data_IF_122746201812
#
_entry.id   IF_122746201812
#
_cell.length_a   1.000
_cell.length_b   1.000
_cell.length_c   1.000
_cell.angle_alpha   90.00
_cell.angle_beta   90.00
_cell.angle_gamma   90.00
#
_symmetry.space_group_name_H-M   'P 1'
#
loop_
_entity.id
_entity.type
_entity.pdbx_description
1 polymer ?
#
# COMPACT_ATOMS: atom_id res chain seq x y z
N UNK A 1 -3.04 -5.37 -18.00
CA UNK A 1 -4.44 -6.10 -18.36
C UNK A 1 -4.88 -5.85 -19.98
N UNK A 2 -5.57 -6.46 -20.87
CA UNK A 2 -5.89 -6.14 -22.18
C UNK A 2 -7.02 -5.11 -22.26
N UNK A 3 -7.25 -3.47 -22.77
CA UNK A 3 -8.47 -3.55 -23.37
C UNK A 3 -9.31 -4.19 -23.87
N UNK A 4 -10.54 -4.21 -22.88
CA UNK A 4 -11.78 -4.21 -23.23
C UNK A 4 -12.61 -3.05 -24.23
N UNK A 5 -13.63 -3.89 -24.80
CA UNK A 5 -14.90 -2.71 -25.30
C UNK A 5 -15.54 -2.24 -24.70
N UNK A 6 -16.41 -1.35 -24.46
CA UNK A 6 -17.12 -0.85 -23.86
C UNK A 6 -18.48 -1.53 -24.07
N UNK A 7 -19.04 -2.63 -25.47
CA UNK A 7 -19.90 -3.95 -25.14
C UNK A 7 -19.82 -4.90 -24.41
N UNK A 8 -19.01 -5.33 -23.20
CA UNK A 8 -18.57 -6.55 -22.53
C UNK A 8 -19.12 -6.08 -21.34
N UNK A 9 -19.33 -4.55 -21.16
CA UNK A 9 -19.95 -4.01 -19.86
C UNK A 9 -21.55 -4.54 -20.03
N UNK A 10 -22.21 -4.23 -21.10
CA UNK A 10 -23.48 -4.57 -21.65
C UNK A 10 -24.15 -5.77 -20.95
N UNK A 11 -24.96 -6.22 -19.42
CA UNK A 11 -25.16 -7.72 -19.04
C UNK A 11 -23.99 -7.56 -18.41
N UNK A 12 -23.27 -7.25 -18.45
CA UNK A 12 -22.20 -7.87 -17.46
C UNK A 12 -22.10 -7.50 -16.10
N UNK A 13 -22.03 -8.32 -14.55
CA UNK A 13 -21.33 -8.37 -13.55
C UNK A 13 -20.25 -7.98 -13.38
N UNK A 14 -19.85 -6.48 -12.40
CA UNK A 14 -18.55 -5.82 -12.83
C UNK A 14 -18.11 -6.00 -11.13
N UNK A 15 -17.18 -6.68 -10.75
CA UNK A 15 -16.67 -7.03 -9.38
C UNK A 15 -15.15 -6.04 -9.08
N UNK A 16 -15.50 -4.41 -8.41
CA UNK A 16 -14.43 -4.32 -8.07
C UNK A 16 -13.86 -4.72 -6.74
N UNK A 17 -12.53 -5.10 -6.60
CA UNK A 17 -11.33 -5.46 -5.26
C UNK A 17 -10.59 -4.29 -5.57
N UNK A 18 -10.41 -4.38 -3.95
CA UNK A 18 -9.60 -3.79 -3.07
C UNK A 18 -9.70 -2.21 -3.10
N UNK A 19 -10.27 -1.56 -3.92
CA UNK A 19 -10.83 0.18 -3.62
C UNK A 19 -11.45 1.00 -3.05
N UNK A 20 -10.77 1.45 -2.39
CA UNK A 20 -11.85 2.52 -1.56
C UNK A 20 -12.48 3.21 -1.81
N UNK A 21 -12.43 4.06 -2.84
CA UNK A 21 -13.15 4.94 -3.64
C UNK A 21 -13.30 5.09 -5.11
N UNK A 22 -14.08 5.75 -5.95
CA UNK A 22 -14.20 5.39 -7.57
C UNK A 22 -13.28 5.96 -8.17
N UNK A 23 -12.85 7.22 -7.91
CA UNK A 23 -11.87 8.01 -8.97
C UNK A 23 -10.42 6.86 -8.98
N UNK A 24 -9.71 5.86 -7.81
CA UNK A 24 -9.19 4.74 -7.88
C UNK A 24 -9.02 3.82 -9.11
N UNK A 25 -10.62 3.39 -9.46
CA UNK A 25 -10.90 2.31 -9.85
C UNK A 25 -10.04 2.74 -11.95
N UNK A 26 -9.59 1.41 -11.42
CA UNK A 26 -8.29 1.36 -13.01
C UNK A 26 -9.06 1.50 -14.26
N UNK A 27 -10.22 1.25 -14.06
CA UNK A 27 -10.98 1.12 -15.65
C UNK A 27 -12.37 2.41 -14.83
N UNK A 28 -12.59 3.45 -15.41
CA UNK A 28 -13.32 4.57 -15.48
C UNK A 28 -14.92 4.01 -15.95
N UNK A 29 -15.14 3.24 -16.62
CA UNK A 29 -16.07 2.36 -17.27
C UNK A 29 -16.52 0.93 -16.35
N UNK A 30 -16.17 0.86 -15.01
CA UNK A 30 -16.72 -0.02 -14.24
C UNK A 30 -18.55 0.29 -14.17
N UNK A 31 -19.07 1.41 -14.09
CA UNK A 31 -19.92 1.13 -14.04
C UNK A 31 -21.34 1.35 -14.92
N UNK A 32 -20.98 0.46 -16.21
CA UNK A 32 -21.27 0.34 -17.16
C UNK A 32 -21.94 -0.72 -17.47
N UNK A 33 -21.68 -1.71 -16.51
CA UNK A 33 -22.02 -3.20 -16.33
C UNK A 33 -23.45 -2.98 -15.88
N UNK A 34 -24.59 -4.09 -15.72
CA UNK A 34 -25.47 -4.56 -15.02
C UNK A 34 -26.14 -4.54 -13.59
N UNK A 35 -24.61 -4.56 -13.03
CA UNK A 35 -24.39 -5.05 -11.36
C UNK A 35 -22.80 -4.85 -11.24
N UNK A 36 -22.66 -4.13 -10.07
CA UNK A 36 -21.76 -3.55 -9.41
C UNK A 36 -21.73 -4.20 -7.80
N UNK A 37 -20.42 -4.75 -8.14
CA UNK A 37 -20.11 -5.84 -6.73
C UNK A 37 -18.89 -5.01 -6.26
N UNK A 38 -19.06 -4.20 -4.97
CA UNK A 38 -17.45 -3.82 -3.82
C UNK A 38 -17.02 -4.97 -3.86
N UNK A 39 -15.93 -5.37 -3.29
CA UNK A 39 -15.39 -6.08 -2.44
C UNK A 39 -13.66 -5.28 -2.04
N UNK A 40 -13.81 -5.47 -0.23
CA UNK A 40 -13.19 -4.04 -0.18
C UNK A 40 -12.34 -4.59 1.23
N UNK A 41 -11.27 -4.07 1.98
CA UNK A 41 -10.92 -3.91 3.07
C UNK A 41 -10.10 -2.70 3.69
N UNK A 42 -10.75 -1.42 2.96
CA UNK A 42 -10.45 -0.18 2.98
C UNK A 42 -11.61 0.49 4.09
N UNK A 43 -11.39 2.07 4.57
CA UNK A 43 -12.52 2.47 4.93
C UNK A 43 -13.30 2.82 4.22
N UNK A 44 -15.00 3.08 4.11
CA UNK A 44 -15.99 2.81 3.24
C UNK A 44 -16.18 4.26 3.38
N UNK A 45 -15.68 5.19 3.60
CA UNK A 45 -16.47 7.14 3.28
C UNK A 45 -16.87 7.16 2.07
N UNK A 46 -16.33 6.67 1.20
CA UNK A 46 -17.15 7.10 -0.36
C UNK A 46 -17.73 5.50 -1.06
N UNK A 47 -18.55 5.27 0.02
CA UNK A 47 -19.41 3.76 -0.64
C UNK A 47 -20.33 3.86 -2.27
N UNK A 48 -19.81 3.01 -3.24
CA UNK A 48 -20.15 2.38 -4.63
C UNK A 48 -20.20 0.89 -4.93
N UNK A 49 -21.53 0.94 -5.46
CA UNK A 49 -21.80 -0.42 -5.76
C UNK A 49 -23.15 -1.08 -5.52
N UNK A 50 -24.14 -1.44 -6.17
CA UNK A 50 -25.39 -2.62 -6.27
C UNK A 50 -24.86 -3.38 -4.70
N UNK A 51 -23.25 -3.87 -4.35
CA UNK A 51 -23.65 -5.09 -3.21
C UNK A 51 -22.09 -4.39 -2.72
N UNK A 52 -22.14 -4.44 -1.51
CA UNK A 52 -20.96 -3.66 -0.79
C UNK A 52 -20.99 -4.68 0.18
N UNK A 53 -19.77 -5.36 0.09
CA UNK A 53 -18.91 -6.26 1.21
C UNK A 53 -17.37 -5.70 1.18
N UNK A 54 -17.82 -4.91 2.70
CA UNK A 54 -16.47 -3.92 2.94
C UNK A 54 -16.08 -4.58 4.73
N UNK A 55 -14.84 -4.69 4.36
CA UNK A 55 -14.12 -5.26 6.14
C UNK A 55 -13.14 -4.82 6.21
N UNK A 56 -12.91 -3.92 7.19
CA UNK A 56 -11.77 -3.14 7.77
C UNK A 56 -10.73 -4.23 8.64
N UNK A 57 -11.25 -5.15 9.44
CA UNK A 57 -10.79 -5.98 10.28
C UNK A 57 -9.98 -7.11 9.40
N UNK A 58 -10.40 -7.34 7.79
CA UNK A 58 -9.82 -8.09 7.37
C UNK A 58 -8.07 -7.21 7.14
N UNK A 59 -7.02 -8.43 7.19
CA UNK A 59 -5.68 -7.85 6.58
C UNK A 59 -5.42 -7.32 5.07
N UNK A 60 -6.50 -8.21 4.49
CA UNK A 60 -6.85 -7.39 3.21
C UNK A 60 -7.32 -8.12 1.96
N UNK A 61 -7.96 -7.77 1.09
CA UNK A 61 -8.86 -8.19 0.20
C UNK A 61 -8.67 -9.52 -0.55
N UNK A 62 -7.72 -9.72 -0.69
CA UNK A 62 -6.88 -11.42 -0.62
C UNK A 62 -7.88 -12.13 0.50
N UNK A 63 -7.72 -12.07 1.70
CA UNK A 63 -8.24 -12.74 2.39
C UNK A 63 -9.65 -13.25 2.41
N UNK A 64 -10.22 -12.23 2.14
CA UNK A 64 -11.54 -11.89 2.37
C UNK A 64 -12.13 -12.46 1.10
N UNK A 65 -11.69 -12.84 -0.21
CA UNK A 65 -11.31 -13.23 -1.27
C UNK A 65 -11.54 -15.11 -0.96
N UNK A 66 -10.56 -15.39 -0.49
CA UNK A 66 -10.01 -16.76 0.37
C UNK A 66 -11.13 -17.54 1.38
N UNK A 67 -11.58 -16.45 2.68
CA UNK A 67 -12.68 -16.66 2.77
C UNK A 67 -14.17 -17.07 2.16
N UNK A 68 -14.71 -15.96 1.49
CA UNK A 68 -15.18 -16.51 0.38
C UNK A 68 -15.31 -17.95 -0.06
N UNK A 69 -14.26 -17.90 -0.84
CA UNK A 69 -13.89 -19.70 -1.61
C UNK A 69 -14.06 -20.49 -0.74
N UNK A 70 -13.75 -20.53 0.70
CA UNK A 70 -13.43 -21.78 1.40
C UNK A 70 -14.91 -21.64 2.11
N UNK A 71 -16.00 -20.50 2.59
CA UNK A 71 -17.53 -20.53 3.06
C UNK A 71 -18.20 -21.32 2.02
N UNK A 72 -18.06 -21.28 0.68
CA UNK A 72 -19.10 -21.97 -0.50
C UNK A 72 -18.14 -22.74 -1.36
N UNK A 73 -16.94 -23.77 -0.78
CA UNK A 73 -16.67 -24.95 -1.75
C UNK A 73 -16.92 -25.71 -2.72
N UNK A 74 -18.08 -25.74 -2.78
CA UNK A 74 -19.08 -26.65 -3.67
C UNK A 74 -19.39 -25.58 -5.04
N UNK A 75 -19.79 -24.19 -4.88
CA UNK A 75 -19.38 -23.01 -6.07
C UNK A 75 -18.59 -22.75 -6.32
N UNK A 76 -17.49 -22.11 -5.53
CA UNK A 76 -16.38 -21.61 -5.93
C UNK A 76 -14.72 -22.64 -5.82
N UNK A 77 -14.68 -23.17 -6.45
CA UNK A 77 -13.54 -24.26 -6.58
C UNK A 77 -12.35 -23.57 -6.07
N UNK A 78 -11.20 -23.62 -5.45
CA UNK A 78 -10.25 -22.89 -5.38
C UNK A 78 -9.07 -23.81 -5.93
N UNK A 79 -8.60 -23.05 -6.84
CA UNK A 79 -7.26 -24.11 -8.01
C UNK A 79 -6.11 -23.91 -7.21
N UNK A 80 -5.18 -24.15 -7.43
CA UNK A 80 -3.72 -24.26 -6.81
C UNK A 80 -3.22 -22.90 -7.26
N UNK A 81 -3.10 -22.23 -9.03
CA UNK A 81 -3.00 -21.21 -8.49
C UNK A 81 -3.97 -19.92 -8.39
N UNK A 82 -4.94 -20.16 -8.18
CA UNK A 82 -5.71 -18.89 -7.43
C UNK A 82 -5.60 -18.87 -6.19
N UNK A 83 -5.10 -20.52 -5.19
CA UNK A 83 -4.20 -20.04 -4.04
C UNK A 83 -3.41 -19.54 -4.05
N UNK A 84 -2.49 -19.40 -5.19
CA UNK A 84 -1.28 -19.15 -5.16
C UNK A 84 -0.94 -17.37 -5.15
N UNK A 85 -1.93 -16.90 -5.89
CA UNK A 85 -2.15 -15.51 -6.34
C UNK A 85 -2.98 -15.05 -5.01
N UNK A 86 -3.84 -15.37 -4.82
CA UNK A 86 -4.03 -14.73 -3.07
C UNK A 86 -3.48 -14.92 -2.12
N UNK A 87 -2.80 -16.01 -1.72
CA UNK A 87 -1.44 -15.89 -1.01
C UNK A 87 -0.50 -15.02 -1.31
N UNK A 88 -0.12 -14.72 -2.44
CA UNK A 88 0.70 -13.44 -2.62
C UNK A 88 -0.30 -11.76 -2.30
N UNK A 89 -1.40 -12.27 -2.69
CA UNK A 89 -1.80 -10.91 -1.94
C UNK A 89 -1.91 -10.52 -0.74
N UNK A 90 -2.23 -11.97 0.25
CA UNK A 90 -2.21 -11.67 1.50
C UNK A 90 -0.96 -11.11 2.23
N UNK A 91 0.19 -11.33 1.47
CA UNK A 91 1.78 -11.48 1.74
C UNK A 91 2.08 -10.15 1.06
N UNK A 92 1.42 -9.86 0.05
CA UNK A 92 1.83 -8.05 0.20
C UNK A 92 1.06 -7.28 0.94
N UNK A 93 0.25 -6.91 1.21
CA UNK A 93 -1.16 -6.31 2.03
C UNK A 93 -0.73 -6.35 3.40
N UNK A 94 -0.42 -7.47 4.23
CA UNK A 94 0.19 -7.79 5.25
C UNK A 94 1.75 -7.42 5.75
N UNK A 95 2.51 -6.85 4.59
CA UNK A 95 4.06 -6.61 4.34
C UNK A 95 4.68 -7.81 5.02
N UNK A 96 4.03 -9.12 4.31
CA UNK A 96 4.68 -10.60 4.77
C UNK A 96 4.50 -10.70 6.17
N UNK A 97 3.27 -10.57 6.35
CA UNK A 97 2.78 -10.40 8.30
C UNK A 97 3.40 -9.98 8.95
N UNK A 98 4.02 -8.84 8.31
CA UNK A 98 4.64 -7.65 9.82
C UNK A 98 3.76 -6.44 10.36
N UNK A 99 2.79 -5.99 9.82
CA UNK A 99 1.87 -5.31 9.89
C UNK A 99 1.04 -5.51 10.80
N UNK A 100 0.48 -4.68 11.52
CA UNK A 100 -0.49 -4.76 12.71
C UNK A 100 -2.00 -5.51 12.57
N UNK A 101 -2.08 -5.34 10.91
CA UNK A 101 -3.72 -5.96 10.30
C UNK A 101 -3.42 -7.59 10.00
N UNK A 102 -2.29 -7.69 10.34
CA UNK A 102 -2.12 -9.26 10.53
C UNK A 102 -2.83 -10.17 11.68
N UNK A 103 -3.64 -11.29 11.80
CA UNK A 103 -4.53 -11.46 12.82
C UNK A 103 -3.79 -13.23 12.77
N UNK A 104 -4.54 -14.19 14.18
CA UNK A 104 -4.58 -15.57 13.87
C UNK A 104 -5.14 -16.23 12.61
N UNK A 105 -6.32 -15.28 12.08
CA UNK A 105 -7.31 -15.62 10.97
C UNK A 105 -6.64 -15.39 10.07
N UNK A 106 -5.74 -14.37 9.80
CA UNK A 106 -4.82 -14.26 8.27
C UNK A 106 -3.42 -15.24 8.35
N UNK A 107 -2.94 -15.57 9.60
CA UNK A 107 -2.33 -16.93 8.96
C UNK A 107 -3.09 -18.28 9.05
N UNK A 108 -4.19 -18.42 9.81
CA UNK A 108 -4.84 -19.41 9.56
C UNK A 108 -5.51 -19.83 8.19
N UNK A 109 -5.99 -18.84 7.33
CA UNK A 109 -6.10 -18.70 5.95
C UNK A 109 -5.32 -18.99 5.03
N UNK A 110 -3.52 -18.31 5.22
CA UNK A 110 -2.89 -18.25 4.61
C UNK A 110 -2.22 -19.73 4.78
N UNK A 111 -2.25 -20.61 5.67
CA UNK A 111 -2.14 -22.36 6.34
C UNK A 111 -2.69 -22.96 5.48
N UNK A 112 -4.27 -22.35 5.06
CA UNK A 112 -4.97 -23.11 4.43
C UNK A 112 -4.45 -22.90 3.04
N UNK A 113 -4.33 -22.13 2.17
CA UNK A 113 -3.76 -21.72 1.10
C UNK A 113 -2.52 -22.55 0.64
N UNK A 114 -1.82 -22.80 2.00
CA UNK A 114 -0.33 -23.54 1.60
C UNK A 114 -0.52 -24.85 1.33
N UNK A 115 -1.85 -25.09 1.55
CA UNK A 115 -1.96 -26.79 1.43
C UNK A 115 -2.39 -27.04 0.03
N UNK A 116 -2.43 -25.99 -0.71
CA UNK A 116 -2.44 -26.32 -2.31
C UNK A 116 -1.20 -26.37 -2.96
N UNK A 117 -0.93 -26.90 -4.12
CA UNK A 117 -0.01 -27.31 -4.96
C UNK A 117 0.42 -26.25 -5.31
N UNK A 118 1.46 -25.39 -4.96
CA UNK A 118 2.29 -24.22 -5.21
C UNK A 118 3.49 -23.94 -4.85
N UNK A 119 4.72 -23.88 -4.93
CA UNK A 119 6.08 -23.51 -4.37
C UNK A 119 5.86 -22.04 -3.71
N UNK A 120 5.65 -21.85 -3.17
CA UNK A 120 5.58 -21.00 -1.58
C UNK A 120 6.99 -20.36 -1.38
N UNK A 121 7.93 -21.03 -1.47
CA UNK A 121 9.17 -20.80 -0.85
C UNK A 121 9.76 -19.66 -2.27
N UNK A 122 9.37 -20.50 -3.74
CA UNK A 122 10.02 -19.51 -4.30
C UNK A 122 9.07 -18.49 -4.74
N UNK A 123 7.84 -18.16 -4.38
CA UNK A 123 7.09 -17.29 -4.40
C UNK A 123 7.22 -16.08 -3.67
N UNK A 124 7.88 -16.59 -2.67
CA UNK A 124 7.81 -15.28 -1.44
C UNK A 124 9.36 -14.65 -1.87
N UNK A 125 10.54 -15.88 -2.80
CA UNK A 125 11.40 -15.25 -3.08
C UNK A 125 11.40 -14.09 -4.16
N UNK A 126 10.55 -14.15 -5.26
CA UNK A 126 10.32 -14.20 -6.23
C UNK A 126 9.34 -12.41 -6.08
N UNK A 127 8.23 -12.13 -4.92
CA UNK A 127 8.09 -11.41 -3.73
C UNK A 127 8.88 -10.19 -3.29
N UNK A 128 9.88 -10.88 -3.07
CA UNK A 128 11.19 -9.68 -2.54
C UNK A 128 12.36 -9.64 -3.26
N UNK A 129 11.90 -9.84 -4.56
CA UNK A 129 13.60 -9.47 -5.79
C UNK A 129 13.03 -8.13 -6.29
N UNK A 130 14.51 -7.63 -6.02
CA UNK A 130 14.50 -6.07 -6.72
C UNK A 130 15.56 -6.02 -7.55
N UNK A 131 15.78 -4.98 -8.60
CA UNK A 131 16.61 -5.18 -9.45
C UNK A 131 18.46 -4.64 -8.69
N UNK A 132 19.17 -4.59 -9.27
CA UNK A 132 20.31 -4.19 -9.00
C UNK A 132 20.19 -2.33 -8.96
N UNK A 133 19.24 -2.16 -9.47
CA UNK A 133 18.98 -0.28 -9.84
C UNK A 133 18.28 -0.18 -8.80
N UNK A 134 16.86 -0.56 -8.29
CA UNK A 134 16.37 -0.43 -6.85
C UNK A 134 17.65 -0.80 -5.69
N UNK A 135 18.51 -1.98 -6.06
CA UNK A 135 19.43 -2.10 -4.51
C UNK A 135 20.57 -0.56 -4.53
N UNK A 136 20.46 -0.26 -5.41
CA UNK A 136 21.19 0.97 -5.81
C UNK A 136 21.08 2.09 -5.06
N UNK A 137 19.48 2.53 -5.74
CA UNK A 137 18.38 3.66 -4.56
C UNK A 137 18.27 3.24 -2.97
N UNK A 138 18.33 1.91 -2.71
CA UNK A 138 18.16 1.63 -1.31
C UNK A 138 19.63 1.99 -0.48
N UNK A 139 20.71 1.87 -1.07
CA UNK A 139 21.95 2.18 -0.24
C UNK A 139 21.74 3.89 -0.45
N UNK A 140 21.82 4.68 -1.62
CA UNK A 140 21.46 5.98 -1.11
C UNK A 140 20.28 6.48 -0.46
N UNK A 141 19.02 5.67 -0.34
CA UNK A 141 18.36 5.84 0.63
C UNK A 141 18.73 5.76 2.54
N UNK A 142 19.22 4.73 2.84
CA UNK A 142 20.53 4.87 3.74
C UNK A 142 21.14 5.98 4.06
N UNK A 143 22.06 6.11 3.19
CA UNK A 143 23.13 7.15 3.02
C UNK A 143 22.33 8.16 3.21
N UNK A 144 21.38 8.89 2.79
CA UNK A 144 20.79 10.48 2.46
C UNK A 144 19.53 10.61 3.70
N UNK A 145 19.03 9.29 4.43
CA UNK A 145 18.49 9.62 5.57
C UNK A 145 18.39 11.01 6.71
N UNK A 146 17.84 11.65 6.83
CA UNK A 146 17.56 12.57 7.70
C UNK A 146 16.63 12.52 8.82
N UNK A 147 17.20 12.47 9.77
CA UNK A 147 16.27 12.08 11.34
C UNK A 147 16.39 12.88 12.22
N UNK A 148 15.37 13.29 12.98
CA UNK A 148 15.43 13.89 14.61
C UNK A 148 15.70 12.94 15.38
N UNK A 149 15.78 13.68 16.76
CA UNK A 149 15.82 12.54 18.10
C UNK A 149 14.32 12.23 18.63
N UNK A 150 13.29 12.51 17.91
CA UNK A 150 12.11 12.19 18.45
C UNK A 150 11.53 11.14 17.15
N UNK A 151 12.44 10.74 16.15
CA UNK A 151 12.19 10.01 15.66
C UNK A 151 11.08 9.84 13.98
N UNK A 152 11.19 11.38 13.79
CA UNK A 152 11.09 11.64 12.45
C UNK A 152 11.85 11.57 10.99
N UNK A 153 11.63 10.89 9.86
CA UNK A 153 12.76 10.90 9.34
C UNK A 153 12.13 11.57 7.46
N UNK A 154 13.07 11.77 7.11
CA UNK A 154 13.21 12.30 5.92
C UNK A 154 14.23 11.84 4.94
N UNK A 155 13.42 11.64 3.62
CA UNK A 155 14.63 11.34 2.46
C UNK A 155 13.86 12.05 1.09
N UNK A 156 14.94 13.15 0.44
CA UNK A 156 14.66 13.85 -1.01
C UNK A 156 15.29 12.92 -2.21
N UNK A 157 14.32 12.23 -3.06
CA UNK A 157 15.17 11.68 -4.40
C UNK A 157 14.84 12.43 -5.51
N UNK A 158 15.76 13.72 -5.78
CA UNK A 158 15.95 14.39 -6.93
C UNK A 158 15.65 13.66 -8.09
N UNK A 159 15.31 14.09 -9.38
CA UNK A 159 15.53 13.75 -10.70
C UNK A 159 16.83 13.09 -11.06
N UNK A 160 18.06 14.08 -10.54
CA UNK A 160 19.13 13.12 -11.34
C UNK A 160 19.37 12.42 -10.52
N UNK A 161 19.04 11.55 -9.54
CA UNK A 161 19.78 10.65 -9.12
C UNK A 161 18.86 9.58 -9.39
N UNK A 162 17.61 9.34 -9.63
CA UNK A 162 16.62 8.58 -10.48
C UNK A 162 16.99 8.41 -11.48
N UNK A 163 17.60 9.31 -12.79
CA UNK A 163 18.10 8.84 -13.65
C UNK A 163 19.24 8.44 -13.86
N UNK A 164 19.88 8.86 -12.90
CA UNK A 164 21.44 8.53 -12.92
C UNK A 164 21.38 6.45 -12.11
N UNK A 165 20.38 6.22 -11.50
CA UNK A 165 20.44 5.04 -11.21
C UNK A 165 19.44 4.36 -12.36
N UNK A 166 18.97 4.82 -13.41
CA UNK A 166 17.95 4.28 -14.56
C UNK A 166 16.67 3.82 -13.83
N UNK A 167 16.37 4.30 -12.34
CA UNK A 167 14.53 4.44 -12.14
C UNK A 167 14.01 4.97 -12.04
N UNK A 168 12.57 4.05 -12.42
CA UNK A 168 11.55 4.92 -12.75
C UNK A 168 10.15 5.16 -11.55
N UNK A 169 9.36 6.29 -11.71
CA UNK A 169 8.85 6.41 -10.24
C UNK A 169 8.39 5.16 -9.91
N UNK A 170 7.27 4.22 -10.54
CA UNK A 170 7.09 3.23 -9.62
C UNK A 170 7.74 2.16 -9.14
N UNK A 171 9.08 2.13 -9.33
CA UNK A 171 10.18 1.16 -8.73
C UNK A 171 10.65 1.81 -7.92
N UNK A 172 10.56 3.48 -6.81
CA UNK A 172 10.73 3.68 -6.14
C UNK A 172 9.60 3.43 -4.96
N UNK A 173 8.68 2.67 -5.59
CA UNK A 173 7.58 2.14 -4.30
C UNK A 173 8.61 0.78 -3.68
N UNK A 174 9.44 0.71 -3.89
CA UNK A 174 10.28 -0.81 -3.32
C UNK A 174 11.12 -0.09 -2.56
N UNK A 175 11.19 1.22 -2.00
CA UNK A 175 12.20 1.77 -1.17
C UNK A 175 11.49 2.42 -0.17
N UNK A 176 9.99 2.61 -0.03
CA UNK A 176 9.38 3.57 0.82
C UNK A 176 9.61 2.66 2.06
N UNK A 177 9.41 1.61 2.28
CA UNK A 177 9.49 0.46 3.49
C UNK A 177 10.94 0.90 4.49
N UNK A 178 12.05 0.97 3.50
CA UNK A 178 12.81 1.04 4.16
C UNK A 178 13.70 1.94 5.34
N UNK A 179 13.45 3.03 5.58
CA UNK A 179 13.23 3.94 6.99
C UNK A 179 12.90 3.27 8.01
N UNK A 180 11.55 2.70 7.75
CA UNK A 180 11.12 1.94 8.80
C UNK A 180 11.67 0.75 9.67
N UNK A 181 12.67 0.30 8.74
CA UNK A 181 13.49 -0.77 9.20
C UNK A 181 15.02 -0.48 10.65
N UNK A 182 14.98 1.10 10.56
CA UNK A 182 15.67 1.19 11.59
C UNK A 182 14.81 1.96 12.92
N UNK A 183 15.44 1.36 14.06
CA UNK A 183 14.87 1.46 14.91
C UNK A 183 14.30 2.54 15.57
N UNK A 184 15.15 3.46 15.12
CA UNK A 184 15.10 5.10 16.20
C UNK A 184 14.02 5.88 15.17
N UNK A 185 13.49 5.32 14.02
CA UNK A 185 12.43 5.87 13.15
C UNK A 185 11.07 5.93 13.77
N UNK A 186 10.43 6.68 13.84
CA UNK A 186 8.57 6.29 14.63
C UNK A 186 7.71 7.01 12.93
N UNK A 187 8.26 7.94 12.02
CA UNK A 187 7.25 8.13 10.89
C UNK A 187 8.36 8.83 9.97
N UNK A 188 8.22 8.57 8.66
CA UNK A 188 9.09 9.06 7.94
C UNK A 188 8.19 9.20 6.11
N UNK A 189 8.88 10.49 5.53
CA UNK A 189 8.46 10.60 4.28
C UNK A 189 9.60 10.44 3.20
N UNK A 190 9.29 9.84 2.17
CA UNK A 190 9.96 9.70 1.07
C UNK A 190 9.56 11.16 -0.02
N UNK A 191 10.08 11.78 -0.20
CA UNK A 191 9.84 12.63 -1.48
C UNK A 191 10.07 12.69 -3.00
N UNK A 192 10.04 11.91 -3.64
CA UNK A 192 9.93 12.01 -5.26
C UNK A 192 9.91 12.91 -6.10
N UNK A 193 11.01 13.50 -6.54
CA UNK A 193 10.74 14.86 -7.15
C UNK A 193 10.61 14.11 -8.60
N UNK A 194 9.46 14.63 -9.48
CA UNK A 194 8.39 14.21 -10.47
C UNK A 194 9.25 15.23 -12.16
N UNK A 195 8.69 15.11 -12.98
CA UNK A 195 9.33 15.46 -14.01
C UNK A 195 8.28 16.80 -14.34
N UNK A 196 7.64 16.87 -13.77
CA UNK A 196 6.25 18.20 -13.45
C UNK A 196 7.09 19.01 -12.72
N UNK A 197 8.23 18.93 -11.92
CA UNK A 197 8.63 20.27 -10.94
C UNK A 197 7.62 19.93 -9.40
N UNK A 198 7.11 19.13 -8.96
CA UNK A 198 6.60 18.67 -7.56
C UNK A 198 7.29 17.25 -7.52
N UNK A 199 6.50 17.19 -6.49
CA UNK A 199 7.19 16.20 -5.42
C UNK A 199 6.32 15.16 -5.21
N UNK A 200 5.94 14.11 -5.73
CA UNK A 200 5.27 13.22 -4.79
C UNK A 200 5.63 12.55 -3.68
N UNK A 201 4.92 12.26 -2.82
CA UNK A 201 4.90 12.28 -0.84
C UNK A 201 5.16 10.88 -0.65
N UNK A 202 5.25 10.16 -0.41
CA UNK A 202 5.30 8.38 0.65
C UNK A 202 5.57 8.91 1.56
N UNK A 203 4.26 8.65 2.37
CA UNK A 203 4.13 8.67 4.22
C UNK A 203 4.24 7.41 4.89
N UNK A 204 5.09 7.18 6.03
CA UNK A 204 4.91 5.68 6.28
C UNK A 204 4.84 6.09 8.09
N UNK A 205 4.48 5.38 8.93
CA UNK A 205 4.88 5.18 10.20
C UNK A 205 4.69 4.07 10.87
N UNK A 206 5.45 3.88 11.62
CA UNK A 206 5.27 2.71 13.29
C UNK A 206 4.21 3.31 14.28
N UNK A 207 3.74 4.12 14.21
CA UNK A 207 2.83 4.39 15.61
C UNK A 207 1.95 6.08 15.03
N UNK A 208 2.36 6.85 15.09
CA UNK A 208 1.85 8.01 14.43
C UNK A 208 1.47 8.41 13.56
N UNK A 209 -0.19 8.95 13.30
CA UNK A 209 -1.09 8.79 12.73
C UNK A 209 -0.61 9.93 11.55
N UNK A 210 -0.29 9.59 10.38
CA UNK A 210 -0.12 10.50 9.18
C UNK A 210 -1.07 11.03 8.23
N UNK A 211 -1.98 10.23 8.36
CA UNK A 211 -3.20 10.66 6.86
C UNK A 211 -3.78 12.04 7.14
N UNK A 212 -3.39 12.55 8.23
CA UNK A 212 -4.22 13.99 8.88
C UNK A 212 -3.19 15.38 7.56
N UNK A 213 -1.98 14.62 8.03
CA UNK A 213 -0.58 15.50 7.56
C UNK A 213 -0.85 15.44 5.46
N UNK A 214 -1.27 14.06 5.57
CA UNK A 214 -1.67 13.87 3.94
C UNK A 214 -2.48 15.06 3.16
N UNK A 215 -3.86 15.09 4.06
CA UNK A 215 -5.18 15.02 3.68
C UNK A 215 -5.05 16.63 3.47
N UNK A 216 -3.99 17.44 4.29
CA UNK A 216 -3.53 18.96 4.51
C UNK A 216 -2.32 19.38 3.12
N UNK A 217 -1.91 18.36 2.55
CA UNK A 217 -1.24 18.22 1.10
C UNK A 217 -1.75 17.68 0.00
N UNK A 218 -3.09 17.55 -0.52
CA UNK A 218 -3.39 17.17 -1.58
C UNK A 218 -3.21 15.71 -1.69
N UNK A 219 -3.68 15.26 -0.39
CA UNK A 219 -3.31 13.51 -0.29
C UNK A 219 -4.34 12.63 0.20
N UNK A 220 -3.98 11.48 0.73
CA UNK A 220 -4.52 10.96 1.83
C UNK A 220 -4.40 9.24 1.63
N UNK A 221 -5.12 8.67 2.36
CA UNK A 221 -4.51 6.93 2.43
C UNK A 221 -5.31 6.63 3.91
N UNK A 222 -4.56 5.55 4.64
CA UNK A 222 -4.58 4.74 5.65
C UNK A 222 -3.39 5.99 6.83
N UNK A 223 -4.02 5.44 8.08
CA UNK A 223 -3.45 6.27 9.22
C UNK A 223 -1.76 5.93 8.63
N UNK A 224 -1.78 4.58 8.76
CA UNK A 224 -0.12 5.19 9.13
C UNK A 224 0.67 4.39 7.90
N UNK A 225 0.15 4.87 6.59
CA UNK A 225 0.25 4.76 4.94
C UNK A 225 -0.33 5.55 4.16
N UNK A 226 0.20 6.92 3.66
CA UNK A 226 -0.29 7.32 3.00
C UNK A 226 0.31 8.57 2.40
N UNK A 227 -0.30 8.89 0.91
CA UNK A 227 0.48 9.30 0.11
C UNK A 227 -0.09 11.09 -0.34
N UNK A 228 1.19 12.04 -0.77
CA UNK A 228 0.49 13.71 -1.13
C UNK A 228 1.28 14.22 -1.78
N UNK A 229 1.28 15.41 -2.50
CA UNK A 229 2.30 16.04 -3.16
C UNK A 229 2.39 17.32 -2.13
N UNK A 230 3.90 17.49 -2.75
CA UNK A 230 4.70 18.80 -2.12
C UNK A 230 4.75 19.65 -3.56
N UNK A 231 4.60 20.88 -3.79
CA UNK A 231 4.64 21.74 -4.64
C UNK A 231 6.42 22.39 -5.23
N UNK A 232 7.18 22.47 -4.40
CA UNK A 232 8.22 22.91 -3.65
C UNK A 232 9.39 22.31 -2.67
N UNK A 233 10.35 22.47 -2.60
CA UNK A 233 11.01 22.23 -1.84
C UNK A 233 10.70 23.13 -0.57
N UNK A 234 10.33 23.89 -0.15
CA UNK A 234 9.40 24.80 0.59
C UNK A 234 8.18 23.66 1.27
N UNK A 235 7.60 23.35 0.37
CA UNK A 235 6.05 22.34 1.05
C UNK A 235 6.65 21.35 1.60
N UNK A 236 8.24 20.93 0.58
CA UNK A 236 8.44 19.65 1.48
C UNK A 236 9.05 19.76 3.15
N UNK A 237 9.57 21.36 3.21
CA UNK A 237 9.98 21.30 4.65
C UNK A 237 9.00 21.52 5.53
N UNK A 238 7.93 21.99 5.51
CA UNK A 238 6.69 22.52 5.94
C UNK A 238 5.86 21.15 6.03
N UNK A 239 6.15 19.86 5.18
CA UNK A 239 5.42 18.35 5.54
C UNK A 239 6.45 17.61 6.40
N UNK A 240 7.72 17.94 6.34
CA UNK A 240 8.67 17.46 7.16
C UNK A 240 8.30 18.27 8.34
N UNK A 241 8.43 19.55 9.03
CA UNK A 241 8.63 20.11 10.26
C UNK A 241 6.94 19.23 10.30
N UNK A 242 6.05 19.37 9.88
CA UNK A 242 4.38 18.80 10.53
C UNK A 242 4.89 16.72 11.21
N UNK A 243 5.87 16.44 10.54
CA UNK A 243 6.20 14.81 10.89
C UNK A 243 6.71 15.09 12.30
N UNK A 244 7.68 16.12 12.06
CA UNK A 244 8.70 16.26 13.07
C UNK A 244 7.43 16.38 15.01
N UNK A 245 6.77 17.30 14.68
CA UNK A 245 5.79 17.68 15.39
C UNK A 245 5.08 16.95 15.97
N UNK A 246 4.33 15.70 15.16
CA UNK A 246 3.83 14.53 14.98
C UNK A 246 4.33 13.77 15.92
N UNK A 247 5.84 13.32 15.45
CA UNK A 247 6.52 12.57 16.59
C UNK A 247 6.61 12.74 18.01
N UNK A 248 6.74 14.30 17.60
CA UNK A 248 7.57 14.76 19.43
C UNK A 248 6.47 14.69 20.20
N UNK A 249 4.76 14.74 19.71
CA UNK A 249 3.63 15.00 20.61
C UNK A 249 3.60 13.32 21.09
N UNK A 250 3.78 12.21 19.79
CA UNK A 250 3.82 11.07 19.98
C UNK A 250 4.52 10.37 21.36
N UNK A 251 5.79 10.78 21.32
CA UNK A 251 6.71 10.05 22.49
C UNK A 251 6.26 10.76 23.11
N UNK A 252 6.07 12.40 23.40
CA UNK A 252 5.23 12.38 24.83
C UNK A 252 4.55 11.94 25.53
N UNK A 253 3.78 11.88 24.93
CA UNK A 253 2.35 10.71 24.97
C UNK A 253 2.80 9.32 25.58
N UNK A 254 4.07 8.66 24.89
CA UNK A 254 4.22 7.42 25.85
C UNK A 254 5.42 7.56 26.76
N UNK A 255 5.70 8.67 27.05
CA UNK A 255 6.53 8.67 28.24
C UNK A 255 5.88 9.26 29.49
N UNK A 256 4.12 9.55 29.37
CA UNK A 256 3.74 10.19 30.20
C UNK A 256 2.76 8.28 30.86
N UNK A 257 2.96 6.98 30.44
CA UNK A 257 2.85 5.94 30.85
C UNK A 257 3.68 4.67 31.36
#
# INVERSE_FOLDING_TARGET
>A
ALPISDHLYQGALVIVTDTANSPRVSDQRYNLGDLLIKIDHHPNDEPYGDLVWVNTHASSCSEMIADLAFSFPDLLKMSNEAARLIYAGIVGDTGRFLYPATTSYTLEVAGKLLTYDFDAALLNRQLQQISLKVARLSGYVYENISSDKNGAAQVILPKERLDEFGVVDSETAAIVPLPGTIDEILAWAIFVHQPEGYYRVRLRSKGPVINTIAKRHHGGGHPLASGANARDLAEVQEIYQEIQELCREYVAQQGEK
#
